data_IF_396721610133
#
_entry.id   IF_396721610133
#
_cell.length_a   1.000
_cell.length_b   1.000
_cell.length_c   1.000
_cell.angle_alpha   90.00
_cell.angle_beta   90.00
_cell.angle_gamma   90.00
#
_symmetry.space_group_name_H-M   'P 1'
#
loop_
_entity.id
_entity.type
_entity.pdbx_description
1 polymer ?
#
# COMPACT_ATOMS: atom_id res chain seq x y z
N UNK A 1 -5.21 -1.25 27.38
CA UNK A 1 -6.26 -2.40 26.94
C UNK A 1 -5.44 -2.94 25.29
N UNK A 2 -4.89 -3.65 25.06
CA UNK A 2 -4.55 -4.16 24.02
C UNK A 2 -5.28 -3.95 22.93
N UNK A 3 -5.27 -3.58 21.66
CA UNK A 3 -6.86 -3.68 20.65
C UNK A 3 -6.54 -4.96 20.60
N UNK A 4 -8.08 -5.62 19.67
CA UNK A 4 -8.03 -6.85 19.88
C UNK A 4 -7.35 -6.61 18.36
N UNK A 5 -7.13 -7.34 17.67
CA UNK A 5 -6.59 -7.34 16.26
C UNK A 5 -7.47 -8.28 15.79
N UNK A 6 -8.14 -7.90 14.88
CA UNK A 6 -9.56 -7.72 13.80
C UNK A 6 -10.07 -8.83 13.67
N UNK A 7 -10.02 -9.81 14.49
CA UNK A 7 -10.24 -11.36 14.29
C UNK A 7 -10.02 -11.93 12.71
N UNK A 8 -9.30 -11.44 12.14
CA UNK A 8 -8.55 -11.98 10.37
C UNK A 8 -7.94 -12.71 10.87
N UNK A 9 -8.32 -14.38 10.30
CA UNK A 9 -7.78 -15.30 10.35
C UNK A 9 -7.70 -15.60 8.94
N UNK A 10 -6.34 -15.87 8.18
CA UNK A 10 -6.52 -15.54 6.64
C UNK A 10 -6.47 -17.30 6.40
N UNK A 11 -7.75 -17.43 5.23
CA UNK A 11 -7.78 -18.68 5.30
C UNK A 11 -6.53 -19.74 4.29
N UNK A 12 -6.48 -20.93 5.31
CA UNK A 12 -4.76 -21.62 5.17
C UNK A 12 -4.77 -21.91 3.79
N UNK A 13 -6.11 -22.34 2.74
CA UNK A 13 -5.73 -22.44 1.76
C UNK A 13 -5.43 -20.93 0.74
N UNK A 14 -5.15 -19.40 0.88
CA UNK A 14 -5.12 -18.85 0.41
C UNK A 14 -3.90 -18.32 0.96
N UNK A 15 -3.18 -18.37 2.33
CA UNK A 15 -1.86 -18.77 2.82
C UNK A 15 -0.86 -19.56 2.20
N UNK A 16 -1.63 -20.92 1.86
CA UNK A 16 -1.12 -21.80 0.92
C UNK A 16 -0.93 -21.79 -0.30
N UNK A 17 -1.72 -21.05 -0.89
CA UNK A 17 -1.42 -20.51 -2.60
C UNK A 17 -0.37 -19.39 -2.67
N UNK A 18 -0.42 -18.63 -2.03
CA UNK A 18 0.63 -17.27 -1.75
C UNK A 18 1.36 -17.75 -1.53
N UNK A 19 2.31 -18.55 -1.25
CA UNK A 19 3.33 -19.16 -0.10
C UNK A 19 4.17 -20.09 -1.07
N UNK A 20 3.21 -20.95 -2.13
CA UNK A 20 3.64 -21.24 -3.31
C UNK A 20 3.70 -20.87 -5.06
N UNK A 21 3.08 -19.85 -4.92
CA UNK A 21 3.48 -18.72 -5.99
C UNK A 21 4.36 -17.72 -5.84
N UNK A 22 4.02 -17.19 -4.83
CA UNK A 22 5.18 -15.78 -4.65
C UNK A 22 6.08 -16.20 -4.90
N UNK A 23 6.85 -17.14 -4.59
CA UNK A 23 8.51 -17.08 -4.39
C UNK A 23 9.03 -17.23 -5.90
N UNK A 24 8.48 -17.96 -6.67
CA UNK A 24 7.91 -18.11 -8.13
C UNK A 24 7.78 -17.00 -9.18
N UNK A 25 7.15 -16.25 -8.52
CA UNK A 25 7.15 -14.95 -9.63
C UNK A 25 7.27 -13.95 -8.70
N UNK A 26 7.89 -13.86 -8.28
CA UNK A 26 8.36 -12.63 -7.09
C UNK A 26 9.62 -11.81 -8.10
N UNK A 27 10.87 -12.61 -9.06
CA UNK A 27 11.83 -12.20 -9.91
C UNK A 27 11.05 -11.58 -10.96
N UNK A 28 9.73 -12.04 -11.56
CA UNK A 28 8.91 -11.37 -12.60
C UNK A 28 8.50 -10.15 -11.87
N UNK A 29 7.71 -10.09 -11.23
CA UNK A 29 6.95 -8.91 -9.86
C UNK A 29 8.43 -7.99 -10.23
N UNK A 30 9.35 -8.45 -9.33
CA UNK A 30 10.70 -6.94 -9.12
C UNK A 30 11.04 -6.48 -10.57
N UNK A 31 10.94 -7.42 -11.35
CA UNK A 31 11.65 -6.88 -12.96
C UNK A 31 10.48 -5.78 -13.08
N UNK A 32 9.11 -6.44 -13.39
CA UNK A 32 7.98 -5.47 -13.64
C UNK A 32 7.80 -4.39 -12.90
N UNK A 33 8.29 -4.44 -11.82
CA UNK A 33 7.90 -3.07 -11.21
C UNK A 33 9.28 -2.33 -11.64
N UNK A 34 10.36 -2.92 -11.87
CA UNK A 34 11.56 -1.75 -12.14
C UNK A 34 11.73 -1.34 -13.19
N UNK A 35 10.73 -1.75 -14.08
CA UNK A 35 10.58 -1.47 -15.62
C UNK A 35 9.27 -1.00 -15.93
N UNK A 36 8.35 -0.82 -14.86
CA UNK A 36 7.10 -0.14 -15.01
C UNK A 36 7.18 1.85 -14.92
N UNK A 37 6.36 1.94 -16.37
CA UNK A 37 6.66 3.29 -16.58
C UNK A 37 5.80 3.90 -15.54
N UNK A 38 5.25 3.56 -14.02
CA UNK A 38 4.59 4.60 -13.39
C UNK A 38 5.84 4.28 -12.49
N UNK A 39 6.93 3.81 -12.53
CA UNK A 39 7.99 4.51 -11.58
C UNK A 39 8.19 5.49 -11.57
N UNK A 40 8.07 5.78 -9.85
CA UNK A 40 7.89 7.43 -9.35
C UNK A 40 9.00 7.39 -8.18
N UNK A 41 9.31 8.28 -7.25
CA UNK A 41 9.49 8.38 -5.92
C UNK A 41 8.35 8.32 -5.18
N UNK A 42 8.27 6.66 -4.41
CA UNK A 42 7.27 6.46 -3.23
C UNK A 42 7.68 6.96 -1.96
N UNK A 43 7.04 7.02 -1.42
CA UNK A 43 7.03 7.60 0.10
C UNK A 43 7.25 5.95 0.90
N UNK A 44 6.92 4.68 0.43
CA UNK A 44 7.35 4.08 1.42
C UNK A 44 6.87 3.79 2.79
N UNK A 45 6.02 4.08 3.10
CA UNK A 45 5.17 4.09 4.41
C UNK A 45 4.41 5.18 4.43
N UNK A 46 3.38 5.21 3.55
CA UNK A 46 2.53 5.90 2.91
C UNK A 46 1.06 5.51 3.75
N UNK A 47 1.34 5.48 4.99
CA UNK A 47 -0.01 5.69 5.98
C UNK A 47 -0.54 7.00 5.85
N UNK A 48 -2.27 6.72 6.59
CA UNK A 48 -2.76 8.42 6.60
C UNK A 48 -2.17 8.44 8.12
N UNK A 49 -1.75 8.36 9.02
CA UNK A 49 -1.03 8.64 10.05
C UNK A 49 0.59 9.54 9.41
N UNK A 50 1.06 9.10 8.67
CA UNK A 50 1.91 9.73 7.74
C UNK A 50 1.63 11.15 7.17
N UNK A 51 0.30 10.91 6.83
CA UNK A 51 -0.51 12.33 6.40
C UNK A 51 -0.80 13.82 6.80
N UNK A 52 -0.79 14.95 6.64
CA UNK A 52 -1.40 15.97 7.10
C UNK A 52 -2.11 16.47 6.60
N UNK A 53 -2.95 17.76 6.93
CA UNK A 53 -4.11 18.28 6.31
C UNK A 53 -3.88 20.22 6.68
N UNK A 54 -3.38 21.12 5.85
CA UNK A 54 -3.85 22.13 6.39
C UNK A 54 -4.92 22.93 5.60
N UNK A 55 -5.16 24.29 5.89
CA UNK A 55 -6.28 24.41 5.13
C UNK A 55 -5.20 25.09 3.78
N UNK A 56 -6.48 24.85 2.62
CA UNK A 56 -6.00 25.45 1.13
C UNK A 56 -5.88 27.10 1.19
N UNK A 57 -4.19 27.59 1.04
CA UNK A 57 -4.20 28.98 1.01
C UNK A 57 -3.41 28.98 -0.55
N UNK A 58 -3.55 27.89 -1.25
CA UNK A 58 -3.03 28.61 -2.67
C UNK A 58 -4.09 28.78 -3.68
N UNK A 59 -3.96 29.88 -4.30
CA UNK A 59 -5.23 30.09 -5.41
C UNK A 59 -5.39 29.25 -6.88
N UNK A 60 -4.23 28.55 -7.10
CA UNK A 60 -4.47 27.43 -7.95
C UNK A 60 -5.20 26.70 -7.77
N UNK A 61 -5.61 26.22 -6.57
CA UNK A 61 -6.57 25.29 -6.15
C UNK A 61 -7.86 25.65 -5.47
N UNK A 62 -8.40 26.16 -6.27
CA UNK A 62 -9.91 26.77 -5.54
C UNK A 62 -10.67 26.12 -5.34
N UNK A 63 -11.55 25.92 -4.67
CA UNK A 63 -12.86 25.22 -4.29
C UNK A 63 -12.72 23.80 -3.40
N UNK A 64 -10.49 23.42 -3.44
CA UNK A 64 -10.10 22.33 -2.23
C UNK A 64 -10.28 23.25 -0.77
N UNK A 65 -11.03 23.02 -0.02
CA UNK A 65 -10.88 23.31 1.34
C UNK A 65 -9.22 23.29 2.03
N UNK A 66 -8.52 22.16 1.69
CA UNK A 66 -7.42 21.55 2.78
C UNK A 66 -6.54 21.25 1.56
N UNK A 67 -5.43 21.64 1.67
CA UNK A 67 -4.08 20.59 0.96
C UNK A 67 -3.21 19.80 1.73
N UNK A 68 -2.87 19.16 1.45
CA UNK A 68 -2.41 17.61 2.32
C UNK A 68 -0.75 17.93 1.84
N UNK A 69 0.24 16.76 2.78
CA UNK A 69 1.27 16.82 2.24
C UNK A 69 1.85 15.89 3.17
N UNK A 70 2.63 14.65 2.84
CA UNK A 70 3.58 13.77 3.33
C UNK A 70 4.69 14.01 4.56
N UNK A 71 5.05 13.24 5.71
CA UNK A 71 6.35 13.15 6.47
C UNK A 71 6.63 11.91 6.85
N UNK A 72 7.47 12.49 7.21
CA UNK A 72 8.55 10.70 7.47
C UNK A 72 8.91 9.82 6.33
N UNK A 73 9.86 10.62 5.34
CA UNK A 73 9.69 9.89 4.35
C UNK A 73 11.63 9.08 4.25
N UNK A 74 11.46 8.64 5.90
CA UNK A 74 13.04 7.55 5.90
C UNK A 74 13.10 6.24 5.68
N UNK A 75 11.59 6.11 4.76
CA UNK A 75 11.60 4.82 3.66
C UNK A 75 11.44 4.92 2.78
N UNK A 76 11.36 6.47 1.92
CA UNK A 76 11.40 6.76 0.95
C UNK A 76 12.42 5.62 -0.31
N UNK A 77 11.73 5.28 -1.77
CA UNK A 77 12.18 4.49 -2.82
C UNK A 77 11.80 4.66 -4.28
N UNK A 78 12.31 4.36 -4.84
CA UNK A 78 12.23 3.98 -6.55
C UNK A 78 11.22 3.14 -6.44
N UNK A 79 10.31 2.91 -6.63
CA UNK A 79 9.10 1.91 -7.10
C UNK A 79 7.81 2.41 -7.77
N UNK A 80 7.10 1.86 -8.35
CA UNK A 80 5.46 2.12 -8.81
C UNK A 80 4.51 2.83 -8.12
N UNK A 81 3.98 3.95 -8.73
CA UNK A 81 3.19 4.96 -7.83
C UNK A 81 2.28 4.20 -7.31
N UNK A 82 1.80 3.15 -7.70
CA UNK A 82 0.67 2.30 -6.88
C UNK A 82 1.23 1.51 -5.52
N UNK A 83 2.11 1.47 -5.76
CA UNK A 83 2.95 0.64 -4.73
C UNK A 83 2.06 1.75 -3.05
N UNK A 84 2.57 2.87 -3.02
CA UNK A 84 2.48 3.67 -1.93
C UNK A 84 0.32 3.78 -2.04
N UNK A 85 -0.04 3.90 -3.07
CA UNK A 85 -1.64 3.72 -2.88
C UNK A 85 -1.84 2.26 -2.13
N UNK A 86 -1.68 1.41 -2.71
CA UNK A 86 -1.70 -0.23 -2.08
C UNK A 86 -0.95 -0.07 -0.41
N UNK A 87 -0.09 0.41 -0.27
CA UNK A 87 0.06 0.52 0.93
C UNK A 87 -0.80 1.34 2.54
N UNK A 88 -0.84 2.58 1.32
CA UNK A 88 -2.26 3.40 2.04
C UNK A 88 -3.46 2.78 2.54
N UNK A 89 -3.73 2.49 1.16
CA UNK A 89 -5.46 1.63 1.24
C UNK A 89 -5.12 0.42 2.31
N UNK A 90 -4.27 -0.35 2.11
CA UNK A 90 -4.30 -1.89 3.37
C UNK A 90 -3.85 -1.46 4.40
N UNK A 91 -3.21 -0.30 4.76
CA UNK A 91 -2.63 0.23 5.85
C UNK A 91 -3.65 0.70 6.75
N UNK A 92 -4.36 2.01 6.17
CA UNK A 92 -4.82 2.74 6.76
C UNK A 92 -6.42 2.97 7.53
N UNK A 93 -6.87 2.12 6.66
CA UNK A 93 -8.72 2.24 6.97
C UNK A 93 -9.04 0.80 7.45
N UNK A 94 -10.24 0.62 7.77
CA UNK A 94 -10.70 -0.32 8.41
C UNK A 94 -11.35 -1.25 6.84
N UNK A 95 -11.19 -2.43 7.53
CA UNK A 95 -11.91 -3.61 6.50
C UNK A 95 -13.23 -2.94 6.06
N UNK A 96 -14.08 -2.60 6.36
CA UNK A 96 -15.64 -2.04 5.85
C UNK A 96 -15.26 -0.88 4.82
N UNK A 97 -14.44 0.01 5.59
CA UNK A 97 -14.18 1.34 4.83
C UNK A 97 -13.35 0.76 3.16
N UNK A 98 -12.85 0.14 3.06
CA UNK A 98 -11.75 -0.88 2.36
C UNK A 98 -13.12 -1.59 1.37
N UNK A 99 -13.55 -2.60 1.81
CA UNK A 99 -15.13 -2.79 1.01
C UNK A 99 -15.71 -2.14 -0.01
N UNK A 100 -15.93 -1.01 0.55
CA UNK A 100 -17.06 0.22 0.15
C UNK A 100 -16.10 0.97 -0.63
N UNK A 101 -15.07 1.61 -0.66
CA UNK A 101 -14.49 2.31 -0.82
C UNK A 101 -13.01 2.27 -1.77
N UNK A 102 -12.45 0.84 -1.85
CA UNK A 102 -11.09 1.03 -2.98
C UNK A 102 -11.17 0.79 -4.28
N UNK A 103 -12.59 0.83 -4.81
CA UNK A 103 -12.52 0.85 -6.15
C UNK A 103 -11.99 2.18 -6.51
N UNK A 104 -12.90 3.16 -5.64
CA UNK A 104 -13.56 4.65 -5.95
C UNK A 104 -12.10 5.14 -5.20
N UNK A 105 -11.32 5.18 -4.81
CA UNK A 105 -9.64 5.52 -4.18
C UNK A 105 -8.90 4.80 -5.71
N UNK A 106 -8.97 4.04 -5.83
CA UNK A 106 -8.13 3.92 -6.76
C UNK A 106 -8.20 4.67 -8.18
N UNK A 107 -9.33 5.15 -8.23
CA UNK A 107 -9.87 5.33 -9.66
C UNK A 107 -9.43 6.97 -9.54
N UNK A 108 -10.02 7.63 -7.95
CA UNK A 108 -9.67 8.91 -8.13
C UNK A 108 -7.91 9.09 -7.96
N UNK A 109 -7.30 7.84 -7.72
CA UNK A 109 -5.69 8.45 -7.88
C UNK A 109 -5.05 8.48 -9.14
N UNK A 110 -5.78 7.28 -9.71
CA UNK A 110 -5.63 6.90 -11.22
C UNK A 110 -5.77 8.46 -11.95
N UNK A 111 -7.34 9.44 -12.03
CA UNK A 111 -7.78 10.11 -12.43
C UNK A 111 -6.66 11.47 -11.97
N UNK A 112 -6.40 11.43 -10.86
CA UNK A 112 -5.35 12.45 -10.30
C UNK A 112 -3.88 12.44 -10.79
N UNK A 113 -3.41 10.96 -10.79
CA UNK A 113 -2.13 10.82 -11.54
C UNK A 113 -2.13 11.39 -13.25
N UNK A 114 -3.27 11.15 -13.91
CA UNK A 114 -3.43 11.31 -15.13
C UNK A 114 -3.34 12.99 -15.64
N UNK A 115 -4.06 13.65 -14.80
CA UNK A 115 -4.27 15.38 -14.55
C UNK A 115 -3.16 15.91 -14.24
N UNK A 116 -2.23 15.34 -12.90
CA UNK A 116 -1.38 16.37 -12.61
C UNK A 116 0.16 16.01 -13.76
N UNK A 117 0.29 14.45 -14.29
CA UNK A 117 1.38 14.56 -15.21
C UNK A 117 0.81 15.30 -16.81
N UNK A 118 2.34 15.73 -17.27
CA UNK A 118 2.35 16.28 -18.65
C UNK A 118 1.56 15.20 -19.83
N UNK A 119 0.57 16.02 -20.74
CA UNK A 119 -0.37 14.92 -20.99
C UNK A 119 0.26 13.93 -22.21
N UNK A 120 1.73 14.05 -22.68
CA UNK A 120 2.24 13.18 -23.50
C UNK A 120 3.15 12.18 -22.94
N UNK A 121 3.08 12.61 -21.48
CA UNK A 121 2.91 11.37 -20.07
C UNK A 121 1.99 10.65 -19.90
N UNK A 122 0.54 10.88 -19.53
CA UNK A 122 -0.08 10.28 -19.08
C UNK A 122 -0.53 9.76 -20.28
N UNK A 123 -0.81 9.67 -21.74
CA UNK A 123 -0.80 9.35 -22.67
C UNK A 123 -0.25 7.64 -22.55
N UNK A 124 0.72 7.85 -22.18
CA UNK A 124 1.67 5.98 -22.26
C UNK A 124 1.55 5.47 -21.21
N UNK A 125 0.38 5.98 -20.25
CA UNK A 125 -0.29 5.19 -18.90
C UNK A 125 -1.77 4.54 -19.72
N UNK A 126 -1.85 3.25 -19.09
CA UNK A 126 -3.27 2.06 -19.29
C UNK A 126 -3.08 1.89 -17.85
N UNK A 127 -4.54 2.34 -17.73
CA UNK A 127 -5.21 2.24 -16.46
C UNK A 127 -5.68 0.60 -16.46
N UNK A 128 -5.48 -0.43 -17.52
CA UNK A 128 -5.76 -1.85 -17.61
C UNK A 128 -3.97 -1.93 -16.56
N UNK A 129 -2.95 -1.86 -17.17
CA UNK A 129 -2.04 -2.17 -16.51
C UNK A 129 -1.84 -1.38 -14.61
N UNK A 130 -2.19 -0.10 -14.27
CA UNK A 130 -2.35 0.63 -13.33
C UNK A 130 -3.13 -0.67 -12.51
N UNK A 131 -4.11 -0.91 -12.82
CA UNK A 131 -4.99 -1.95 -11.89
C UNK A 131 -3.84 -3.10 -11.60
N UNK A 132 -3.68 -3.88 -12.77
CA UNK A 132 -3.10 -5.08 -12.22
C UNK A 132 -1.50 -4.72 -11.48
N UNK A 133 -1.03 -3.41 -11.62
CA UNK A 133 0.18 -3.28 -10.81
C UNK A 133 -0.35 -3.36 -9.21
N UNK A 134 -1.49 -2.49 -9.11
CA UNK A 134 -2.03 -2.15 -7.96
C UNK A 134 -2.58 -3.59 -7.20
N UNK A 135 -3.38 -4.04 -7.59
CA UNK A 135 -3.39 -5.56 -7.31
C UNK A 135 -2.34 -6.74 -7.10
N UNK A 136 -1.24 -6.49 -7.70
CA UNK A 136 0.05 -7.01 -7.45
C UNK A 136 0.35 -6.74 -6.26
N UNK A 137 0.78 -5.30 -6.19
CA UNK A 137 1.10 -4.67 -5.07
C UNK A 137 0.55 -4.40 -3.68
N UNK A 138 -0.68 -4.99 -3.94
CA UNK A 138 -0.82 -4.98 -2.87
C UNK A 138 -1.25 -6.57 -2.06
N UNK A 139 -1.26 -7.61 -2.90
CA UNK A 139 -1.06 -9.05 -2.68
C UNK A 139 0.45 -9.34 -2.40
N UNK A 140 1.49 -8.04 -2.58
CA UNK A 140 2.89 -8.09 -2.03
C UNK A 140 2.78 -7.21 -0.58
N UNK A 141 1.92 -6.52 -0.16
CA UNK A 141 1.38 -5.68 0.82
C UNK A 141 0.93 -6.87 2.06
N UNK A 142 0.21 -7.24 1.27
CA UNK A 142 -0.31 -8.29 2.63
C UNK A 142 0.09 -9.48 2.91
N UNK A 143 1.35 -10.44 2.06
CA UNK A 143 1.94 -10.99 2.31
C UNK A 143 3.27 -10.35 3.25
N UNK A 144 3.55 -9.26 3.19
CA UNK A 144 4.50 -8.02 4.06
C UNK A 144 4.34 -8.61 5.74
N UNK A 145 2.74 -8.44 4.92
CA UNK A 145 2.13 -8.39 7.05
C UNK A 145 1.82 -9.90 7.20
N UNK A 146 1.67 -10.69 6.46
CA UNK A 146 1.54 -12.04 7.12
C UNK A 146 2.92 -12.70 7.80
N UNK A 147 4.17 -12.09 6.90
CA UNK A 147 5.41 -12.51 7.53
C UNK A 147 5.72 -12.19 8.64
N UNK A 148 5.39 -10.88 8.62
CA UNK A 148 5.97 -10.06 9.82
C UNK A 148 5.41 -10.81 11.34
N UNK A 149 3.48 -11.36 10.91
CA UNK A 149 2.71 -11.54 11.88
C UNK A 149 3.71 -12.86 12.47
N UNK A 150 3.75 -13.88 11.40
CA UNK A 150 4.37 -15.17 12.29
C UNK A 150 5.77 -15.14 12.58
N UNK A 151 6.63 -14.20 12.02
CA UNK A 151 7.96 -13.64 12.53
C UNK A 151 7.34 -13.50 14.29
N UNK A 152 6.93 -12.37 14.61
CA UNK A 152 6.50 -12.21 15.72
C UNK A 152 5.91 -12.92 16.69
N UNK A 153 4.92 -13.91 16.09
CA UNK A 153 4.18 -15.10 16.61
C UNK A 153 5.20 -16.33 16.81
N UNK A 154 6.22 -16.40 16.06
CA UNK A 154 7.29 -17.25 16.33
C UNK A 154 8.40 -16.62 17.76
N UNK A 155 8.44 -15.42 17.62
CA UNK A 155 8.77 -14.40 18.70
C UNK A 155 8.84 -14.55 19.66
N UNK A 156 7.21 -14.40 20.02
CA UNK A 156 6.26 -14.43 21.28
C UNK A 156 6.19 -16.30 21.97
N UNK A 157 6.59 -16.96 20.80
CA UNK A 157 6.62 -18.32 21.60
C UNK A 157 8.06 -18.32 21.95
N UNK A 158 9.03 -18.04 21.86
CA UNK A 158 10.46 -18.14 22.14
C UNK A 158 10.51 -17.29 23.35
N UNK A 159 9.49 -15.83 23.84
CA UNK A 159 9.79 -15.37 24.83
C UNK A 159 8.25 -15.48 25.63
N UNK A 160 8.41 -17.14 26.11
CA UNK A 160 7.83 -17.41 27.55
C UNK A 160 8.75 -17.49 28.56
N UNK A 161 9.24 -16.25 28.94
CA UNK A 161 9.66 -15.40 30.07
C UNK A 161 9.29 -16.75 31.27
N UNK A 162 10.74 -17.46 31.73
CA UNK A 162 10.30 -18.25 32.81
C UNK A 162 9.78 -17.35 34.10
N UNK A 163 8.62 -17.39 34.10
CA UNK A 163 8.22 -17.07 35.68
C UNK A 163 9.20 -17.16 37.00
N UNK A 164 10.40 -16.93 37.23
CA UNK A 164 11.15 -16.69 38.37
C UNK A 164 9.97 -16.97 39.35
N UNK A 165 9.68 -18.40 40.02
CA UNK A 165 8.90 -18.31 41.36
C UNK A 165 9.76 -17.86 42.60
#
# INVERSE_FOLDING_TARGET
PVPKTNNYSPEPDVVTALYKTVPNGLPKILTWCSSSAYTTVCHGDARIDNVYFRPNADPRYEGMKYEGGMYDWAQCMRAPAFYDLSWAISHSFSRDFYAEHADRLVELYWETLCKELPEEEAKKLSLEEFLIGYAVSESVAVAKCILAYETLAKEKKSKDYPHKK
#
